data_IF_262320552020
#
_entry.id   IF_262320552020
#
_cell.length_a   1.000
_cell.length_b   1.000
_cell.length_c   1.000
_cell.angle_alpha   90.00
_cell.angle_beta   90.00
_cell.angle_gamma   90.00
#
_symmetry.space_group_name_H-M   'P 1'
#
loop_
_entity.id
_entity.type
_entity.pdbx_description
1 polymer ?
#
# COMPACT_ATOMS: atom_id res chain seq x y z
N UNK A 1 -14.03 -18.81 -12.80
CA UNK A 1 -15.08 -17.49 -12.76
C UNK A 1 -14.24 -16.23 -12.41
N UNK A 2 -13.67 -15.58 -13.54
CA UNK A 2 -13.40 -14.06 -13.00
C UNK A 2 -14.25 -13.01 -12.82
N UNK A 3 -14.13 -12.36 -11.27
CA UNK A 3 -14.79 -12.02 -10.81
C UNK A 3 -14.90 -11.01 -11.47
N UNK A 4 -15.49 -9.27 -11.29
CA UNK A 4 -15.47 -8.50 -11.49
C UNK A 4 -14.51 -7.95 -10.97
N UNK A 5 -13.60 -7.09 -11.88
CA UNK A 5 -12.34 -6.28 -11.54
C UNK A 5 -12.69 -4.96 -11.29
N UNK A 6 -12.57 -4.86 -9.77
CA UNK A 6 -12.76 -3.84 -8.84
C UNK A 6 -11.83 -2.44 -8.88
N UNK A 7 -10.70 -2.56 -10.02
CA UNK A 7 -9.43 -1.47 -10.15
C UNK A 7 -10.09 -0.22 -9.93
N UNK A 8 -9.45 0.73 -9.61
CA UNK A 8 -9.96 2.03 -9.33
C UNK A 8 -8.91 2.83 -10.59
N UNK A 9 -9.85 3.52 -11.56
CA UNK A 9 -8.52 4.47 -12.75
C UNK A 9 -9.16 6.02 -12.76
N UNK A 10 -8.10 6.56 -12.27
CA UNK A 10 -8.46 8.28 -13.24
C UNK A 10 -7.11 8.79 -14.28
N UNK A 11 -7.67 9.49 -15.24
CA UNK A 11 -6.78 9.54 -16.05
C UNK A 11 -6.15 11.28 -15.20
N UNK A 12 -4.97 11.12 -15.74
CA UNK A 12 -3.99 12.88 -15.45
C UNK A 12 -3.30 12.94 -16.55
N UNK A 13 -2.32 13.81 -16.08
CA UNK A 13 -0.39 13.94 -16.94
C UNK A 13 0.17 12.32 -16.93
N UNK A 14 1.62 12.59 -17.56
CA UNK A 14 2.24 11.93 -17.49
C UNK A 14 2.64 10.95 -16.58
N UNK A 15 2.60 11.81 -15.36
CA UNK A 15 3.17 11.19 -13.75
C UNK A 15 2.17 9.79 -13.39
N UNK A 16 2.23 8.73 -13.62
CA UNK A 16 1.59 7.63 -13.33
C UNK A 16 1.84 7.19 -11.54
N UNK A 17 1.25 7.05 -11.00
CA UNK A 17 0.97 6.51 -9.66
C UNK A 17 0.28 5.12 -9.67
N UNK A 18 0.57 3.89 -9.28
CA UNK A 18 0.50 2.68 -9.08
C UNK A 18 0.53 2.48 -7.52
N UNK A 19 -1.46 2.02 -7.27
CA UNK A 19 -1.34 2.02 -5.66
C UNK A 19 -1.92 0.35 -5.74
N UNK A 20 -1.20 -0.34 -4.14
CA UNK A 20 -1.50 -1.40 -4.16
C UNK A 20 -2.28 -1.56 -2.50
N UNK A 21 -3.32 -1.79 -2.75
CA UNK A 21 -3.92 -2.30 -1.28
C UNK A 21 -3.24 -3.27 -0.54
N UNK A 22 -3.73 -3.27 0.78
CA UNK A 22 -3.08 -4.36 2.15
C UNK A 22 -3.62 -6.19 1.85
N UNK A 23 -3.17 -6.87 2.21
CA UNK A 23 -3.45 -7.93 2.71
C UNK A 23 -5.60 -8.23 2.87
N UNK A 24 -6.20 -9.03 2.48
CA UNK A 24 -8.01 -9.31 2.28
C UNK A 24 -7.75 -8.14 2.33
N UNK A 25 -7.67 -6.69 1.99
CA UNK A 25 -7.69 -5.41 1.29
C UNK A 25 -8.85 -5.59 0.48
N UNK A 26 -9.11 -3.91 -0.17
CA UNK A 26 -9.68 -3.75 -1.43
C UNK A 26 -8.78 -2.73 -2.09
N UNK A 27 -8.72 -1.99 -3.35
CA UNK A 27 -8.73 -0.67 -3.93
C UNK A 27 -9.41 0.38 -3.16
N UNK A 28 -10.56 -0.11 -2.55
CA UNK A 28 -11.14 1.45 -1.67
C UNK A 28 -10.38 1.93 -0.84
N UNK A 29 -9.35 0.95 0.02
CA UNK A 29 -8.67 1.34 1.03
C UNK A 29 -7.54 2.53 0.83
N UNK A 30 -8.00 2.70 -0.92
CA UNK A 30 -6.53 4.02 -1.17
C UNK A 30 -7.54 4.82 -2.00
N UNK A 31 -8.77 4.93 -2.26
CA UNK A 31 -9.39 5.54 -3.24
C UNK A 31 -9.35 7.20 -2.38
N UNK A 32 -9.44 7.37 -1.25
CA UNK A 32 -9.13 8.80 -0.95
C UNK A 32 -7.62 9.74 -1.04
N UNK A 33 -7.02 8.71 -1.22
CA UNK A 33 -5.18 9.18 -1.44
C UNK A 33 -5.11 9.24 -3.07
N UNK A 34 -5.62 8.46 -4.06
CA UNK A 34 -5.53 8.18 -4.87
C UNK A 34 -6.80 9.62 -5.81
N UNK A 35 -7.89 10.22 -5.14
CA UNK A 35 -8.62 11.03 -5.55
C UNK A 35 -7.42 12.86 -5.40
N UNK A 36 -7.14 12.33 -3.97
CA UNK A 36 -6.26 13.72 -3.69
C UNK A 36 -5.03 13.50 -5.11
N UNK A 37 -4.65 12.66 -5.25
CA UNK A 37 -3.33 12.66 -6.38
C UNK A 37 -3.99 13.44 -7.59
N UNK A 38 -4.85 12.09 -8.07
CA UNK A 38 -6.17 12.62 -9.22
C UNK A 38 -6.16 14.28 -9.65
N UNK A 39 -6.74 14.87 -8.62
CA UNK A 39 -7.20 16.46 -7.98
C UNK A 39 -5.77 17.23 -8.58
N UNK A 40 -4.68 16.60 -8.31
CA UNK A 40 -3.24 17.46 -8.07
C UNK A 40 -2.44 16.72 -9.69
N UNK A 41 -3.11 16.47 -10.53
CA UNK A 41 -3.28 16.17 -11.99
C UNK A 41 -2.06 15.08 -12.21
N UNK A 42 -1.94 13.97 -11.33
CA UNK A 42 -1.69 12.78 -11.53
C UNK A 42 -2.54 11.80 -12.34
N UNK A 43 -1.89 11.01 -13.14
CA UNK A 43 -2.55 9.94 -13.57
C UNK A 43 -2.96 8.26 -12.57
N UNK A 44 -3.89 8.06 -11.92
CA UNK A 44 -3.23 7.22 -10.50
C UNK A 44 -4.57 5.67 -10.97
N UNK A 45 -4.09 4.87 -10.98
CA UNK A 45 -4.29 3.37 -10.63
C UNK A 45 -4.31 2.83 -9.45
N UNK A 46 -5.32 2.51 -8.65
CA UNK A 46 -5.35 1.51 -7.55
C UNK A 46 -5.69 -0.34 -8.27
N UNK A 47 -4.78 -0.84 -8.20
CA UNK A 47 -5.48 -2.37 -8.72
C UNK A 47 -5.54 -3.63 -7.92
N UNK A 48 -6.61 -4.25 -8.21
CA UNK A 48 -7.07 -4.95 -7.65
C UNK A 48 -5.92 -5.94 -7.49
N UNK A 49 -5.75 -7.36 -6.43
CA UNK A 49 -4.64 -8.55 -6.50
C UNK A 49 -5.56 -9.80 -6.77
N UNK A 50 -5.15 -10.52 -7.14
CA UNK A 50 -5.50 -11.98 -7.50
C UNK A 50 -5.80 -12.42 -5.95
N UNK A 51 -7.29 -12.77 -6.26
CA UNK A 51 -7.97 -13.72 -5.78
C UNK A 51 -8.46 -12.57 -4.11
N UNK A 52 -8.09 -11.27 -4.28
CA UNK A 52 -9.06 -10.17 -3.20
C UNK A 52 -9.93 -9.95 -4.24
N UNK A 53 -10.78 -8.93 -3.13
CA UNK A 53 -12.49 -8.35 -3.10
C UNK A 53 -13.57 -9.43 -3.88
N UNK A 54 -12.94 -11.08 -3.26
CA UNK A 54 -14.21 -12.05 -3.35
C UNK A 54 -14.40 -12.29 -2.38
N UNK A 55 -14.11 -13.72 -2.04
CA UNK A 55 -14.65 -14.64 -0.80
C UNK A 55 -13.14 -15.06 -0.39
N UNK A 56 -13.27 -15.83 1.01
CA UNK A 56 -11.90 -15.78 1.44
C UNK A 56 -11.60 -17.24 0.56
N UNK A 57 -12.48 -18.06 0.15
CA UNK A 57 -11.82 -19.09 -0.86
C UNK A 57 -11.11 -19.01 -1.87
N UNK A 58 -11.59 -17.56 -2.77
CA UNK A 58 -10.42 -16.94 -3.83
C UNK A 58 -9.45 -16.37 -3.52
N UNK A 59 -8.89 -15.88 -2.28
CA UNK A 59 -7.81 -15.35 -1.57
C UNK A 59 -6.85 -16.93 -1.15
N UNK A 60 -8.02 -17.64 -0.85
CA UNK A 60 -6.89 -19.07 -0.48
C UNK A 60 -6.09 -19.71 -1.70
N UNK A 61 -6.90 -19.52 -2.80
CA UNK A 61 -6.83 -20.00 -4.15
C UNK A 61 -5.25 -19.49 -4.98
N UNK A 62 -5.05 -18.54 -4.11
CA UNK A 62 -3.93 -17.27 -4.75
C UNK A 62 -2.46 -17.24 -3.64
N UNK A 63 -1.57 -16.82 -4.32
CA UNK A 63 -0.30 -17.11 -3.22
C UNK A 63 0.55 -15.68 -4.14
N UNK A 64 1.46 -15.27 -2.90
CA UNK A 64 2.16 -14.08 -3.08
C UNK A 64 2.54 -13.44 -4.66
N UNK A 65 2.74 -14.75 -5.45
CA UNK A 65 3.51 -14.31 -6.84
C UNK A 65 2.21 -14.25 -7.79
N UNK A 66 1.45 -14.69 -7.30
CA UNK A 66 -0.20 -14.21 -8.10
C UNK A 66 -0.56 -12.97 -8.06
N UNK A 67 -0.41 -12.19 -6.63
CA UNK A 67 -0.61 -11.03 -5.93
C UNK A 67 0.79 -10.28 -6.69
N UNK A 68 2.10 -10.70 -6.58
CA UNK A 68 2.88 -9.43 -7.66
C UNK A 68 2.65 -9.43 -8.91
N UNK A 69 1.92 -10.62 -9.69
CA UNK A 69 1.78 -10.24 -11.07
C UNK A 69 0.37 -9.56 -11.49
N UNK A 70 -0.35 -9.37 -10.58
CA UNK A 70 -1.55 -8.38 -10.93
C UNK A 70 -0.55 -6.82 -10.76
N UNK A 71 0.28 -6.47 -9.72
CA UNK A 71 1.12 -5.20 -9.41
C UNK A 71 1.92 -5.51 -11.01
N UNK A 72 2.04 -6.32 -11.66
CA UNK A 72 3.37 -6.38 -12.61
C UNK A 72 2.50 -6.17 -14.05
N UNK A 73 1.08 -6.18 -14.30
CA UNK A 73 0.25 -6.20 -15.10
C UNK A 73 -0.05 -4.88 -14.97
N UNK A 74 -0.42 -4.51 -14.13
CA UNK A 74 -0.89 -3.35 -13.18
C UNK A 74 -0.14 -1.67 -13.75
N UNK A 75 1.46 -1.84 -13.60
CA UNK A 75 2.57 -1.48 -14.39
C UNK A 75 2.83 -1.07 -15.52
N UNK A 76 2.79 -2.36 -16.32
CA UNK A 76 2.11 -2.25 -17.74
C UNK A 76 0.96 -1.71 -18.12
N UNK A 77 -0.11 -1.70 -17.57
CA UNK A 77 -0.93 -0.50 -17.88
C UNK A 77 -0.84 0.73 -18.30
N UNK A 78 0.31 1.02 -17.00
CA UNK A 78 0.20 2.63 -16.67
C UNK A 78 1.34 2.96 -17.86
N UNK A 79 2.51 2.09 -17.45
CA UNK A 79 3.69 2.67 -19.20
C UNK A 79 3.38 2.90 -20.26
N UNK A 80 1.75 2.50 -21.08
CA UNK A 80 1.32 2.86 -21.81
C UNK A 80 0.87 4.42 -22.29
N UNK A 81 0.75 5.29 -20.84
CA UNK A 81 0.26 6.67 -20.86
C UNK A 81 1.36 7.66 -19.88
N UNK A 82 2.23 6.74 -19.09
CA UNK A 82 3.19 7.43 -18.36
C UNK A 82 4.49 7.57 -18.81
N UNK A 83 5.20 8.12 -18.00
CA UNK A 83 6.52 8.14 -18.72
C UNK A 83 7.39 7.97 -17.44
N UNK A 84 6.59 9.05 -15.92
CA UNK A 84 7.32 8.63 -14.86
C UNK A 84 6.24 8.36 -13.76
N UNK A 85 7.16 6.70 -13.33
CA UNK A 85 6.14 6.07 -12.49
C UNK A 85 6.22 5.86 -11.00
N UNK A 86 5.33 6.33 -10.31
CA UNK A 86 5.67 6.23 -8.40
C UNK A 86 4.43 4.99 -8.20
N UNK A 87 5.05 3.98 -7.63
CA UNK A 87 4.41 2.95 -6.85
C UNK A 87 4.57 2.89 -6.01
N UNK A 88 3.10 2.80 -4.88
CA UNK A 88 3.01 2.63 -3.94
C UNK A 88 1.98 1.10 -3.31
N UNK A 89 2.03 1.96 -1.64
CA UNK A 89 0.67 0.69 -1.41
C UNK A 89 0.64 0.88 0.39
N UNK A 90 -0.78 0.18 0.54
CA UNK A 90 -0.44 0.26 2.34
C UNK A 90 -0.37 -1.29 2.53
N UNK A 91 0.60 -1.43 4.00
CA UNK A 91 0.78 -2.57 4.65
C UNK A 91 1.32 -3.42 3.96
N UNK A 92 0.82 -4.72 3.23
CA UNK A 92 0.90 -5.54 2.20
C UNK A 92 1.55 -4.77 0.81
N UNK A 93 0.52 -4.32 0.42
CA UNK A 93 0.82 -3.14 -1.00
C UNK A 93 2.31 -2.39 -0.88
N UNK A 94 2.79 -1.84 0.12
CA UNK A 94 4.07 -1.26 -0.27
C UNK A 94 4.86 -2.70 0.15
N UNK A 95 5.12 -3.54 0.51
CA UNK A 95 5.91 -5.23 0.09
C UNK A 95 5.93 -5.20 -1.04
N UNK A 96 5.07 -5.33 -1.69
CA UNK A 96 4.50 -5.52 -3.61
C UNK A 96 5.55 -4.38 -3.80
N UNK A 97 5.25 -3.30 -3.86
CA UNK A 97 5.97 -1.96 -4.03
C UNK A 97 7.47 -2.08 -4.11
N UNK A 98 8.03 -2.63 -2.71
CA UNK A 98 9.29 -2.60 -2.83
C UNK A 98 9.82 -3.80 -4.14
N UNK A 99 9.01 -4.86 -3.75
CA UNK A 99 9.30 -6.23 -4.89
C UNK A 99 9.44 -5.80 -6.20
N UNK A 100 8.55 -4.94 -6.57
CA UNK A 100 8.43 -4.37 -8.13
C UNK A 100 9.60 -3.71 -8.15
N UNK A 101 10.03 -2.61 -7.44
CA UNK A 101 10.91 -1.79 -7.73
C UNK A 101 12.29 -2.44 -7.46
N UNK A 102 12.89 -3.28 -6.82
CA UNK A 102 13.54 -3.69 -6.37
C UNK A 102 13.78 -4.97 -8.12
N UNK A 103 13.05 -5.82 -8.27
CA UNK A 103 12.76 -6.23 -9.77
C UNK A 103 13.18 -5.72 -10.91
N UNK A 104 12.44 -4.36 -11.18
CA UNK A 104 12.52 -3.78 -12.39
C UNK A 104 13.17 -2.28 -12.28
N UNK A 105 14.00 -2.40 -11.82
CA UNK A 105 15.21 -1.32 -11.58
C UNK A 105 15.13 0.17 -12.54
N UNK A 106 14.68 1.53 -12.72
CA UNK A 106 14.52 1.99 -13.94
C UNK A 106 12.90 2.18 -14.06
N UNK A 107 12.19 1.35 -14.14
CA UNK A 107 10.83 1.18 -14.37
C UNK A 107 9.85 2.33 -13.12
N UNK A 108 10.84 1.75 -11.94
CA UNK A 108 9.92 2.52 -10.85
C UNK A 108 10.62 3.59 -10.18
N UNK A 109 10.15 4.59 -10.77
CA UNK A 109 11.12 6.10 -10.68
C UNK A 109 10.87 6.39 -8.99
N UNK A 110 9.83 5.88 -8.10
CA UNK A 110 9.49 6.39 -6.67
C UNK A 110 8.73 5.25 -5.92
N UNK A 111 8.55 5.31 -4.37
CA UNK A 111 8.02 5.00 -3.83
C UNK A 111 7.17 5.17 -2.70
N UNK A 112 5.82 5.05 -2.16
CA UNK A 112 4.70 5.60 -1.36
C UNK A 112 4.71 4.71 -0.56
N UNK A 113 5.20 4.43 0.66
CA UNK A 113 4.91 3.65 1.38
C UNK A 113 4.12 3.65 2.64
N UNK A 114 3.11 3.18 2.57
CA UNK A 114 1.63 3.93 3.68
C UNK A 114 1.85 2.56 4.76
N UNK A 115 2.33 2.56 5.75
CA UNK A 115 2.45 1.72 6.82
C UNK A 115 3.06 0.27 6.76
N UNK A 116 3.94 0.52 6.19
CA UNK A 116 4.51 -0.69 5.51
C UNK A 116 4.86 -2.16 6.68
N UNK A 117 4.37 -3.01 6.15
CA UNK A 117 4.15 -4.24 7.34
C UNK A 117 5.31 -5.20 7.14
N UNK A 118 6.43 -5.62 7.23
CA UNK A 118 7.82 -6.39 7.07
C UNK A 118 6.90 -7.74 8.34
N UNK A 119 6.66 -6.91 9.48
CA UNK A 119 6.49 -7.83 10.53
C UNK A 119 5.25 -7.07 11.53
N UNK A 120 3.92 -7.86 12.59
CA UNK A 120 3.25 -7.31 13.60
C UNK A 120 3.84 -7.19 14.64
N UNK A 121 4.03 -6.35 15.05
CA UNK A 121 4.35 -5.54 16.16
C UNK A 121 3.66 -4.12 16.71
N UNK A 122 2.91 -4.04 16.39
CA UNK A 122 1.57 -2.83 16.70
C UNK A 122 1.20 -3.17 17.98
N UNK A 123 0.45 -2.08 18.74
CA UNK A 123 0.45 -2.25 20.09
C UNK A 123 -0.97 -3.12 20.02
N UNK A 124 -1.73 -3.60 19.19
CA UNK A 124 -2.74 -4.03 19.24
C UNK A 124 -2.34 -6.20 19.07
N UNK A 125 -0.89 -6.20 19.30
CA UNK A 125 -0.46 -7.36 18.69
C UNK A 125 0.06 -8.13 19.67
N UNK A 126 -0.60 -9.03 20.09
CA UNK A 126 -0.11 -9.89 21.35
C UNK A 126 1.40 -10.25 21.86
N UNK A 127 1.96 -10.10 22.76
CA UNK A 127 3.38 -10.30 23.26
C UNK A 127 4.10 -11.32 22.56
N UNK A 128 3.30 -12.48 22.66
CA UNK A 128 3.52 -13.91 22.33
C UNK A 128 3.63 -14.37 20.98
N UNK A 129 3.39 -13.00 20.08
CA UNK A 129 3.81 -13.16 18.40
C UNK A 129 4.76 -14.30 17.74
N UNK A 130 5.78 -14.26 18.48
CA UNK A 130 6.93 -15.14 18.42
C UNK A 130 6.92 -15.81 18.23
N UNK A 131 5.28 -16.49 18.89
CA UNK A 131 5.35 -18.49 18.83
C UNK A 131 4.35 -18.16 17.48
N UNK A 132 3.71 -17.40 16.85
CA UNK A 132 3.08 -17.34 15.30
C UNK A 132 4.00 -18.15 14.60
N UNK A 133 5.24 -17.44 14.56
CA UNK A 133 5.97 -18.02 13.04
C UNK A 133 6.36 -19.39 13.31
N UNK A 134 6.28 -20.21 14.54
CA UNK A 134 6.59 -21.29 14.69
C UNK A 134 5.14 -22.31 14.19
N UNK A 135 4.30 -21.89 15.23
CA UNK A 135 2.63 -22.36 14.93
C UNK A 135 2.21 -22.13 13.45
N UNK A 136 2.42 -21.10 12.48
CA UNK A 136 1.63 -21.03 11.32
C UNK A 136 2.15 -21.98 10.19
N UNK A 137 3.40 -22.63 10.80
CA UNK A 137 4.01 -23.43 10.29
C UNK A 137 3.43 -25.20 10.39
N UNK A 138 2.78 -25.39 11.59
CA UNK A 138 2.03 -26.35 11.22
C UNK A 138 1.10 -26.44 10.29
N UNK A 139 0.25 -28.13 10.22
CA UNK A 139 -0.51 -28.65 9.13
C UNK A 139 -2.12 -27.63 10.06
N UNK A 140 -2.14 -27.71 11.58
CA UNK A 140 -3.40 -27.21 11.82
C UNK A 140 -3.46 -25.89 11.95
N UNK A 141 -2.46 -25.20 11.73
CA UNK A 141 -2.29 -23.67 12.12
C UNK A 141 -2.96 -23.44 10.80
N UNK A 142 -2.86 -23.76 9.27
CA UNK A 142 -3.43 -23.91 7.71
C UNK A 142 -4.70 -23.85 7.57
N UNK A 143 -5.38 -24.00 8.99
CA UNK A 143 -7.08 -24.17 9.00
C UNK A 143 -7.53 -22.93 9.76
N UNK A 144 -6.16 -22.28 10.34
CA UNK A 144 -6.42 -21.23 11.09
C UNK A 144 -6.53 -19.59 10.61
N UNK A 145 -8.04 -18.90 11.06
CA UNK A 145 -8.51 -17.60 10.96
C UNK A 145 -8.29 -16.60 11.66
N UNK A 146 -7.42 -15.66 11.53
CA UNK A 146 -7.21 -14.54 12.53
C UNK A 146 -8.45 -13.42 11.90
N UNK A 147 -9.45 -13.64 12.79
CA UNK A 147 -10.57 -12.38 13.28
C UNK A 147 -9.90 -10.99 13.35
N UNK A 148 -10.13 -10.40 12.07
CA UNK A 148 -10.17 -9.11 12.78
C UNK A 148 -10.65 -7.85 13.55
N UNK A 149 -9.84 -7.03 14.40
CA UNK A 149 -10.95 -6.39 15.80
C UNK A 149 -10.90 -5.13 15.58
N UNK A 150 -11.74 -4.52 16.34
CA UNK A 150 -11.12 -3.64 16.71
C UNK A 150 -9.63 -2.39 17.35
N UNK A 151 -9.66 -1.66 16.81
CA UNK A 151 -9.85 -0.73 16.26
C UNK A 151 -9.76 -0.85 14.67
N UNK A 152 -9.49 -1.88 14.01
CA UNK A 152 -9.55 -1.95 12.73
C UNK A 152 -8.67 -1.64 12.07
N UNK A 153 -7.51 -0.88 12.26
CA UNK A 153 -6.18 0.02 12.37
C UNK A 153 -6.85 1.61 11.34
N UNK A 154 -8.09 1.51 12.71
CA UNK A 154 -8.85 3.12 12.16
C UNK A 154 -8.74 3.68 13.71
N UNK A 155 -8.54 5.36 13.61
CA UNK A 155 -8.55 5.86 15.00
C UNK A 155 -9.82 6.74 14.77
N UNK A 156 -10.65 6.98 13.49
CA UNK A 156 -11.82 7.77 13.45
C UNK A 156 -12.55 7.09 13.64
N UNK A 157 -13.77 7.04 14.51
CA UNK A 157 -14.78 6.07 15.08
C UNK A 157 -15.96 6.70 14.14
N UNK A 158 -16.09 7.21 13.40
CA UNK A 158 -17.44 7.47 12.01
C UNK A 158 -16.62 6.44 10.95
N UNK A 159 -15.81 6.28 10.51
CA UNK A 159 -15.14 5.68 9.09
C UNK A 159 -15.27 4.37 9.82
N UNK A 160 -14.52 3.86 11.38
CA UNK A 160 -14.65 2.53 11.49
C UNK A 160 -16.12 2.08 11.75
N UNK A 161 -16.78 2.69 11.97
CA UNK A 161 -18.55 1.98 12.30
C UNK A 161 -18.54 1.54 10.81
N UNK A 162 -18.24 2.51 9.96
CA UNK A 162 -18.69 2.21 8.59
C UNK A 162 -18.11 1.03 8.15
N UNK A 163 -16.61 0.48 7.99
CA UNK A 163 -16.10 0.01 7.84
C UNK A 163 -16.41 -1.21 8.66
N UNK A 164 -16.61 -1.61 10.33
CA UNK A 164 -17.43 -2.50 10.53
C UNK A 164 -18.39 -3.00 10.04
N UNK A 165 -19.71 -1.99 9.92
CA UNK A 165 -21.04 -2.20 9.73
C UNK A 165 -20.84 -3.23 7.78
N UNK A 166 -19.60 -2.70 6.85
CA UNK A 166 -19.59 -3.26 5.66
C UNK A 166 -19.09 -4.69 6.01
N UNK A 167 -18.12 -5.04 6.87
CA UNK A 167 -17.23 -6.40 7.09
C UNK A 167 -18.36 -7.21 8.10
N UNK A 168 -19.25 -6.76 9.42
CA UNK A 168 -20.38 -7.64 9.76
C UNK A 168 -21.51 -8.07 8.25
N UNK A 169 -21.63 -7.28 7.22
CA UNK A 169 -22.52 -7.43 6.42
C UNK A 169 -21.90 -8.29 5.18
N UNK A 170 -21.02 -9.09 5.57
CA UNK A 170 -20.22 -9.66 4.32
C UNK A 170 -19.72 -8.76 3.27
N UNK A 171 -19.81 -7.25 3.08
CA UNK A 171 -19.60 -6.90 1.79
C UNK A 171 -17.38 -6.69 1.76
N UNK A 172 -17.23 -8.05 1.06
CA UNK A 172 -15.87 -8.18 0.81
C UNK A 172 -15.37 -7.39 -0.21
N UNK A 173 -16.16 -6.57 -1.20
CA UNK A 173 -15.68 -6.08 -2.03
C UNK A 173 -15.55 -4.87 -1.77
N UNK A 174 -16.32 -4.36 -0.52
CA UNK A 174 -16.04 -2.99 -0.12
C UNK A 174 -15.39 -2.63 1.30
N UNK A 175 -15.16 -3.49 2.07
CA UNK A 175 -14.29 -3.64 3.88
C UNK A 175 -13.25 -4.49 3.28
N UNK A 176 -12.87 -5.05 2.56
CA UNK A 176 -12.32 -6.63 2.41
C UNK A 176 -12.69 -7.81 3.52
N UNK A 177 -11.97 -8.84 3.61
CA UNK A 177 -12.78 -10.13 4.37
C UNK A 177 -12.46 -9.52 5.88
N UNK A 178 -13.27 -10.22 6.61
CA UNK A 178 -13.35 -9.96 8.30
C UNK A 178 -12.53 -11.20 9.03
N UNK A 179 -12.01 -12.11 8.03
CA UNK A 179 -11.21 -12.99 9.11
C UNK A 179 -9.84 -13.30 7.68
N UNK A 180 -8.16 -12.89 8.43
CA UNK A 180 -6.90 -13.23 7.53
C UNK A 180 -7.00 -14.27 7.75
N UNK A 181 -7.11 -15.55 6.85
CA UNK A 181 -5.98 -16.53 6.73
C UNK A 181 -5.01 -17.06 7.18
N UNK A 182 -4.69 -17.96 8.09
CA UNK A 182 -2.92 -17.84 8.53
C UNK A 182 -1.96 -18.60 6.84
N UNK A 183 -2.72 -19.35 6.41
CA UNK A 183 -1.83 -19.52 4.61
C UNK A 183 -1.78 -18.01 4.31
N UNK A 184 -2.41 -17.37 4.44
CA UNK A 184 -2.03 -15.69 3.23
C UNK A 184 -0.91 -15.28 4.08
N UNK A 185 -1.38 -14.97 5.38
CA UNK A 185 -0.22 -14.24 6.38
C UNK A 185 1.28 -15.00 5.77
N UNK A 186 1.43 -16.91 6.06
CA UNK A 186 2.35 -16.97 5.38
C UNK A 186 2.43 -17.00 4.39
N UNK A 187 1.72 -16.53 3.35
CA UNK A 187 2.36 -16.24 1.85
C UNK A 187 3.10 -14.52 1.94
N UNK A 188 2.32 -13.37 3.23
CA UNK A 188 3.06 -12.57 3.11
C UNK A 188 4.09 -12.20 3.68
N UNK A 189 4.66 -13.31 4.94
CA UNK A 189 5.67 -13.71 5.18
C UNK A 189 6.85 -14.00 4.26
N UNK A 190 6.80 -15.07 3.15
CA UNK A 190 7.52 -15.58 1.97
C UNK A 190 8.07 -14.30 0.99
N UNK A 191 7.22 -13.24 0.69
CA UNK A 191 7.47 -11.99 -0.08
C UNK A 191 8.24 -11.43 1.10
N UNK A 192 7.86 -10.80 2.59
CA UNK A 192 8.87 -9.85 3.14
C UNK A 192 10.27 -10.91 3.58
N UNK A 193 10.42 -11.84 3.18
CA UNK A 193 11.58 -12.43 3.05
C UNK A 193 11.92 -12.37 1.81
N UNK A 194 11.73 -12.27 1.00
CA UNK A 194 12.64 -12.67 -0.40
C UNK A 194 12.82 -10.74 -0.73
N UNK A 195 11.89 -9.82 -0.26
CA UNK A 195 12.21 -8.07 -0.26
C UNK A 195 13.04 -8.08 0.72
N UNK A 196 13.15 -8.71 1.51
CA UNK A 196 14.22 -8.18 2.78
C UNK A 196 15.42 -8.22 2.07
N UNK A 197 15.88 -9.07 0.95
CA UNK A 197 17.04 -9.52 0.26
C UNK A 197 17.72 -8.57 -0.53
N UNK A 198 16.45 -7.90 -0.90
CA UNK A 198 16.99 -6.83 -1.98
C UNK A 198 16.87 -5.36 -1.88
N UNK A 199 16.44 -5.31 -0.64
CA UNK A 199 16.02 -3.81 -0.24
C UNK A 199 17.11 -2.57 -0.73
N UNK A 200 18.86 -3.69 -0.19
CA UNK A 200 20.14 -2.24 -0.72
C UNK A 200 19.82 -2.26 -1.68
N UNK A 201 19.11 -2.77 -2.91
CA UNK A 201 19.62 -3.27 -4.58
C UNK A 201 18.23 -1.60 -5.03
N UNK A 202 17.70 -1.12 -4.09
CA UNK A 202 16.55 -0.61 -4.47
C UNK A 202 17.01 1.15 -4.32
N UNK A 203 17.53 1.70 -5.36
CA UNK A 203 17.64 3.09 -5.46
C UNK A 203 16.49 3.88 -5.46
N UNK A 204 15.65 3.65 -6.17
CA UNK A 204 14.58 4.95 -6.59
C UNK A 204 14.06 5.53 -5.44
N UNK A 205 13.84 6.64 -4.83
CA UNK A 205 13.71 7.34 -3.81
C UNK A 205 12.53 7.08 -3.09
N UNK A 206 11.96 7.04 -1.55
CA UNK A 206 10.93 6.44 -1.04
C UNK A 206 10.51 7.32 -0.41
N UNK A 207 9.15 7.51 -0.18
CA UNK A 207 8.53 8.20 1.01
C UNK A 207 7.37 6.68 1.86
N UNK A 208 8.25 6.82 3.23
CA UNK A 208 7.94 6.24 3.90
C UNK A 208 6.54 6.89 4.84
N UNK A 209 5.21 6.83 4.85
CA UNK A 209 4.38 7.67 6.06
C UNK A 209 3.84 6.27 6.87
N UNK A 210 4.42 6.30 8.39
CA UNK A 210 3.82 5.70 9.17
C UNK A 210 3.11 6.47 10.68
N UNK A 211 2.11 5.84 11.16
CA UNK A 211 1.13 6.11 12.32
C UNK A 211 2.15 5.78 12.97
N UNK A 212 2.68 6.95 14.74
CA UNK A 212 3.12 6.49 15.67
C UNK A 212 1.82 5.40 16.90
N UNK A 213 1.36 5.34 16.79
CA UNK A 213 0.06 4.27 17.43
C UNK A 213 -0.38 3.49 16.26
N UNK A 214 0.61 3.01 15.42
CA UNK A 214 0.11 1.82 14.28
C UNK A 214 -0.36 0.33 15.44
N UNK A 215 -1.56 0.18 15.38
CA UNK A 215 -2.16 -1.22 16.34
C UNK A 215 -1.00 -2.05 15.67
N UNK A 216 -1.01 -2.83 14.58
CA UNK A 216 -1.02 -3.84 13.36
C UNK A 216 0.56 -3.39 13.73
N UNK A 217 1.76 -2.80 12.68
CA UNK A 217 2.93 -2.40 12.49
C UNK A 217 3.65 -1.44 13.11
N UNK A 218 4.78 -1.22 14.31
CA UNK A 218 5.11 -0.09 15.13
C UNK A 218 5.97 0.38 13.50
N UNK A 219 6.65 1.88 14.58
CA UNK A 219 7.49 2.51 13.78
C UNK A 219 8.60 1.55 13.50
N UNK A 220 9.46 0.52 14.46
CA UNK A 220 10.13 -0.27 13.89
C UNK A 220 10.44 -0.95 12.33
N UNK A 221 9.48 -1.08 11.32
CA UNK A 221 9.29 -1.47 10.17
C UNK A 221 9.85 0.24 9.26
N UNK A 222 9.39 1.23 9.73
CA UNK A 222 9.60 2.37 8.90
C UNK A 222 11.23 2.60 8.91
N UNK A 223 11.97 2.32 10.44
CA UNK A 223 12.82 2.70 10.89
C UNK A 223 13.91 1.32 10.24
N UNK A 224 13.32 0.07 10.13
CA UNK A 224 14.06 -1.25 9.34
C UNK A 224 14.35 -0.46 7.78
N UNK A 225 13.54 -0.13 7.26
CA UNK A 225 13.38 0.19 5.72
C UNK A 225 14.62 1.56 5.46
N UNK A 226 14.26 2.50 6.10
CA UNK A 226 14.73 3.66 6.11
C UNK A 226 16.16 3.44 6.69
N UNK A 227 16.76 2.01 6.92
CA UNK A 227 18.11 1.76 7.19
C UNK A 227 18.59 0.89 5.97
N UNK A 228 17.61 0.16 5.28
CA UNK A 228 18.23 -0.99 4.61
C UNK A 228 18.05 -0.57 3.34
N UNK A 229 16.93 0.66 2.64
CA UNK A 229 16.64 1.17 1.49
C UNK A 229 18.05 1.85 1.16
N UNK A 230 18.53 1.79 -0.32
CA UNK A 230 19.80 2.22 -1.18
C UNK A 230 19.60 3.47 -1.97
N UNK A 231 18.06 4.07 -1.73
CA UNK A 231 18.08 5.22 -1.92
C UNK A 231 17.73 6.66 -1.12
N UNK A 232 17.19 7.38 -1.40
CA UNK A 232 17.04 8.67 -0.78
C UNK A 232 15.78 7.78 0.12
N UNK A 233 15.40 8.21 1.64
CA UNK A 233 14.32 7.97 2.36
C UNK A 233 13.62 8.96 2.81
N UNK A 234 12.45 9.67 3.00
CA UNK A 234 11.76 10.69 3.81
C UNK A 234 10.78 9.52 5.03
N UNK A 235 10.60 9.58 5.95
CA UNK A 235 9.69 9.32 6.76
C UNK A 235 8.93 10.59 7.29
N UNK A 236 7.65 9.67 7.40
CA UNK A 236 6.54 10.86 7.91
C UNK A 236 5.67 9.95 9.15
N UNK A 237 6.08 10.54 9.91
CA UNK A 237 5.41 10.13 11.15
C UNK A 237 4.37 11.24 11.77
N UNK A 238 3.11 10.17 11.64
CA UNK A 238 1.46 10.44 12.17
C UNK A 238 1.34 10.42 13.49
N UNK A 239 0.89 11.28 14.30
CA UNK A 239 0.46 11.15 15.90
C UNK A 239 -1.16 11.19 15.85
N UNK A 240 -1.83 11.24 15.28
CA UNK A 240 -3.35 11.10 15.46
C UNK A 240 -4.10 10.22 14.23
N UNK A 241 -3.93 8.95 13.95
CA UNK A 241 -3.98 7.73 12.81
C UNK A 241 -3.42 6.58 13.67
N UNK A 242 -3.82 5.46 13.15
CA UNK A 242 -3.67 4.14 13.63
C UNK A 242 -3.44 3.46 11.92
N UNK A 243 -3.40 2.05 11.48
CA UNK A 243 -2.58 1.51 10.36
C UNK A 243 -3.16 2.00 9.13
N UNK A 244 -4.34 1.98 9.04
CA UNK A 244 -5.10 2.21 7.81
C UNK A 244 -4.84 3.85 7.37
N UNK A 245 -3.73 4.70 7.35
CA UNK A 245 -3.16 6.09 7.34
C UNK A 245 -3.89 6.22 6.16
N UNK A 246 -4.36 5.76 5.02
CA UNK A 246 -4.72 6.39 3.98
C UNK A 246 -6.90 6.60 4.14
N UNK A 247 -6.91 6.29 4.73
CA UNK A 247 -8.51 6.63 4.93
C UNK A 247 -8.80 7.30 6.77
N UNK A 248 -7.56 7.04 7.70
CA UNK A 248 -7.80 8.00 8.99
C UNK A 248 -7.66 9.20 9.14
N UNK A 249 -7.85 9.52 10.24
CA UNK A 249 -8.01 10.96 10.56
C UNK A 249 -6.89 12.01 10.08
N UNK A 250 -5.93 11.50 9.66
CA UNK A 250 -4.51 12.49 9.05
C UNK A 250 -4.22 11.95 7.76
N UNK A 251 -5.79 11.62 6.73
CA UNK A 251 -5.65 11.30 5.40
C UNK A 251 -5.23 12.45 4.68
N UNK A 252 -5.28 13.49 4.55
CA UNK A 252 -4.87 14.75 3.71
C UNK A 252 -3.66 14.90 4.00
N UNK A 253 -3.04 15.05 5.42
CA UNK A 253 -1.33 15.05 5.50
C UNK A 253 -1.05 14.02 4.61
N UNK A 254 -1.62 12.79 4.28
CA UNK A 254 -0.87 11.56 3.80
C UNK A 254 -1.08 11.65 1.84
N UNK A 255 -2.01 12.47 1.78
CA UNK A 255 -2.20 13.18 0.61
C UNK A 255 -1.12 14.17 0.09
N UNK A 256 -1.30 14.92 1.13
CA UNK A 256 -0.31 16.10 0.22
C UNK A 256 1.39 15.78 0.85
N UNK A 257 1.75 15.03 1.73
CA UNK A 257 2.78 14.51 1.49
C UNK A 257 3.43 13.69 0.16
N UNK A 258 2.63 12.70 0.55
CA UNK A 258 2.67 11.87 -0.83
C UNK A 258 2.57 12.88 -2.41
N UNK A 259 2.06 14.11 -2.37
CA UNK A 259 1.77 14.82 -3.69
C UNK A 259 3.38 15.35 -4.14
N UNK A 260 3.60 16.15 -2.11
CA UNK A 260 5.34 16.78 -3.13
C UNK A 260 6.29 16.07 -3.44
N UNK A 261 5.89 14.36 -2.77
CA UNK A 261 7.19 13.68 -2.93
C UNK A 261 7.04 13.50 -4.38
N UNK A 262 6.08 12.85 -4.89
CA UNK A 262 5.58 12.47 -6.53
C UNK A 262 6.20 13.85 -7.63
N UNK A 263 5.89 14.69 -7.14
CA UNK A 263 6.14 16.32 -7.29
C UNK A 263 7.92 16.39 -7.36
N UNK A 264 8.50 16.24 -6.55
CA UNK A 264 10.64 16.04 -6.19
C UNK A 264 10.43 14.73 -7.78
N UNK A 265 9.68 13.61 -7.39
CA UNK A 265 10.56 12.39 -8.26
C UNK A 265 10.03 12.99 -10.22
N UNK A 266 9.08 13.50 -10.28
CA UNK A 266 8.77 14.00 -11.43
C UNK A 266 9.90 14.94 -12.13
N UNK A 267 9.83 15.77 -11.17
CA UNK A 267 11.10 16.65 -11.57
C UNK A 267 12.73 16.27 -11.63
N UNK A 268 12.77 15.23 -10.82
CA UNK A 268 14.06 14.54 -10.94
C UNK A 268 14.28 13.40 -12.04
N UNK A 269 12.59 13.01 -12.68
CA UNK A 269 13.17 12.45 -13.94
C UNK A 269 12.97 13.05 -15.33
N UNK A 270 12.99 14.29 -15.27
CA UNK A 270 13.35 15.57 -15.98
C UNK A 270 12.01 15.79 -16.54
N UNK A 271 10.58 15.19 -15.81
CA UNK A 271 9.04 15.86 -16.33
C UNK A 271 9.36 17.75 -14.97
N UNK A 272 9.68 18.27 -16.64
CA UNK A 272 8.89 20.08 -15.51
C UNK A 272 7.74 19.88 -16.52
N UNK A 273 6.42 20.21 -16.05
CA UNK A 273 5.37 20.46 -15.86
C UNK A 273 5.60 21.97 -16.45
N UNK A 274 5.28 21.88 -18.11
CA UNK A 274 4.91 23.23 -18.87
C UNK A 274 3.78 23.82 -18.60
N UNK A 275 3.22 23.68 -17.65
CA UNK A 275 2.24 23.85 -17.03
C UNK A 275 2.06 24.72 -15.65
N UNK A 276 3.50 24.54 -15.51
CA UNK A 276 3.70 25.18 -13.80
C UNK A 276 4.68 26.22 -14.17
N UNK A 277 5.32 26.54 -15.45
CA UNK A 277 6.02 27.76 -16.07
C UNK A 277 4.72 29.22 -16.55
N UNK A 278 3.36 28.60 -17.10
CA UNK A 278 2.30 29.67 -17.18
C UNK A 278 1.73 29.95 -16.40
N UNK A 279 1.39 29.26 -14.98
CA UNK A 279 1.02 29.88 -14.16
C UNK A 279 1.71 30.29 -13.02
N UNK A 280 2.97 30.70 -13.32
CA UNK A 280 4.10 31.97 -12.53
C UNK A 280 3.96 32.92 -13.40
N UNK A 281 4.32 32.37 -14.82
CA UNK A 281 4.08 34.18 -15.79
C UNK A 281 2.73 34.71 -15.91
N UNK A 282 2.10 34.51 -15.61
CA UNK A 282 0.43 34.97 -15.47
C UNK A 282 0.47 36.03 -14.06
N UNK A 283 1.10 35.18 -13.15
CA UNK A 283 0.96 35.74 -11.76
C UNK A 283 2.30 37.55 -11.60
N UNK A 284 2.96 37.33 -12.47
CA UNK A 284 4.53 37.85 -12.32
C UNK A 284 3.96 39.22 -13.84
N UNK A 285 2.89 39.32 -14.22
CA UNK A 285 2.18 40.32 -14.95
C UNK A 285 1.01 41.20 -14.36
#
# INVERSE_FOLDING_TARGET
>A
MGGVDRSLFWAGNRVGVLLVHGLGGTPLELRSIARGLSARGSTVLCCQLAGHCGSEADLLATRWPDWYRSVETALAALEERCTTIVVGGLSMGAILALRLAAAHPGRVHGLTLFAPTLWYDGWSIPWYRFLLKMFIKTSIAQRYRFAEREPYGIKDERIRAVVAGAMIAGKNDEAGIAHTPSRSIRELWRLVDTVKRDLSSIKAPALIVQAREDDISALSNAVYLQRRLGGLVECVVLDDSYHLVTVDRQRDVVIDRAADFIGFVARKAGHVDENFEAEQHIAAE
#
